data_IF_308091898211
#
_entry.id   IF_308091898211
#
_cell.length_a   1.000
_cell.length_b   1.000
_cell.length_c   1.000
_cell.angle_alpha   90.00
_cell.angle_beta   90.00
_cell.angle_gamma   90.00
#
_symmetry.space_group_name_H-M   'P 1'
#
loop_
_entity.id
_entity.type
_entity.pdbx_description
1 polymer ?
#
# COMPACT_ATOMS: atom_id res chain seq x y z
N UNK A 1 -6.03 9.48 -18.51
CA UNK A 1 -4.83 9.26 -17.77
C UNK A 1 -4.64 8.28 -16.48
N UNK A 2 -5.05 7.32 -15.86
CA UNK A 2 -4.87 6.54 -15.07
C UNK A 2 -4.20 7.08 -13.47
N UNK A 3 -3.23 8.11 -14.06
CA UNK A 3 -2.30 8.66 -13.37
C UNK A 3 -3.22 9.35 -12.06
N UNK A 4 -2.35 8.28 -10.88
CA UNK A 4 -2.66 9.32 -9.77
C UNK A 4 -2.43 10.96 -9.40
N UNK A 5 -3.50 11.74 -9.69
CA UNK A 5 -2.82 13.10 -9.37
C UNK A 5 -1.41 13.63 -8.20
N UNK A 6 -1.28 12.68 -7.43
CA UNK A 6 -0.77 12.62 -6.13
C UNK A 6 0.77 12.25 -6.12
N UNK A 7 1.60 12.60 -7.58
CA UNK A 7 2.81 11.63 -7.61
C UNK A 7 3.99 11.72 -6.72
N UNK A 8 5.07 10.94 -6.77
CA UNK A 8 5.70 11.38 -5.86
C UNK A 8 7.05 12.01 -6.63
N UNK A 9 7.56 13.15 -5.77
CA UNK A 9 8.16 13.90 -6.40
C UNK A 9 9.54 13.82 -5.41
N UNK A 10 10.97 14.20 -5.74
CA UNK A 10 11.60 14.24 -4.90
C UNK A 10 11.95 12.78 -4.42
N UNK A 11 12.13 11.77 -5.18
CA UNK A 11 11.67 10.33 -4.44
C UNK A 11 12.58 9.60 -3.27
N UNK A 12 13.52 10.60 -2.73
CA UNK A 12 14.72 10.11 -1.60
C UNK A 12 14.28 10.77 -0.58
N UNK A 13 12.97 11.73 -0.83
CA UNK A 13 12.44 12.23 1.05
C UNK A 13 11.61 11.70 1.65
N UNK A 14 11.17 12.04 2.66
CA UNK A 14 10.00 11.25 3.34
C UNK A 14 8.90 11.67 2.90
N UNK A 15 7.83 10.99 3.06
CA UNK A 15 6.22 11.17 2.10
C UNK A 15 5.12 10.19 3.15
N UNK A 16 4.12 11.09 3.11
CA UNK A 16 2.87 10.18 3.88
C UNK A 16 2.70 9.83 2.57
N UNK A 17 1.82 8.09 3.22
CA UNK A 17 1.48 7.42 1.95
C UNK A 17 0.41 6.59 2.38
N UNK A 18 -0.70 7.02 1.52
CA UNK A 18 -2.10 6.07 1.39
C UNK A 18 -2.14 5.05 0.38
N UNK A 19 -2.37 3.66 0.97
CA UNK A 19 -2.64 2.79 -0.18
C UNK A 19 -4.12 1.99 0.13
N UNK A 20 -5.05 1.82 -0.78
CA UNK A 20 -6.46 1.61 -0.22
C UNK A 20 -6.88 0.34 -1.63
N UNK A 21 -7.43 -0.50 -0.48
CA UNK A 21 -7.90 -1.48 -1.14
C UNK A 21 -8.84 -1.23 -2.39
N UNK A 22 -9.19 -1.66 -3.82
CA UNK A 22 -10.13 -2.00 -4.50
C UNK A 22 -11.52 -2.12 -3.87
N UNK A 23 -12.59 -1.79 -4.45
CA UNK A 23 -14.25 -1.63 -3.77
C UNK A 23 -13.70 -1.49 -2.27
N UNK A 24 -12.66 -0.70 -1.30
CA UNK A 24 -12.79 -0.80 -0.19
C UNK A 24 -13.34 -1.83 0.73
N UNK A 25 -12.78 -3.64 0.04
CA UNK A 25 -12.85 -4.36 1.08
C UNK A 25 -12.32 -4.51 2.00
N UNK A 26 -13.15 -4.88 3.30
CA UNK A 26 -11.78 -5.09 4.19
C UNK A 26 -11.53 -6.00 4.59
N UNK A 27 -9.79 -6.59 3.72
CA UNK A 27 -9.45 -7.50 3.63
C UNK A 27 -8.89 -7.32 4.70
N UNK A 28 -8.03 -6.42 5.35
CA UNK A 28 -6.94 -6.18 6.40
C UNK A 28 -7.67 -6.43 8.03
N UNK A 29 -8.67 -7.17 7.86
CA UNK A 29 -9.50 -7.82 9.51
C UNK A 29 -8.67 -9.39 9.50
N UNK A 30 -8.00 -9.90 8.56
CA UNK A 30 -7.33 -10.99 8.50
C UNK A 30 -5.87 -10.73 9.05
N UNK A 31 -5.36 -11.27 9.58
CA UNK A 31 -4.29 -11.07 10.40
C UNK A 31 -3.00 -11.77 9.42
N UNK A 32 -3.72 -13.08 8.62
CA UNK A 32 -2.28 -13.63 7.74
C UNK A 32 -2.17 -12.23 6.61
N UNK A 33 -3.30 -11.65 6.55
CA UNK A 33 -3.70 -10.51 5.04
C UNK A 33 -1.98 -9.44 5.47
N UNK A 34 -2.58 -9.24 6.88
CA UNK A 34 -1.84 -7.89 7.49
C UNK A 34 -0.17 -8.30 7.50
N UNK A 35 0.09 -9.66 7.60
CA UNK A 35 1.22 -10.56 8.04
C UNK A 35 2.21 -10.06 6.81
N UNK A 36 1.46 -10.26 5.20
CA UNK A 36 2.08 -9.89 4.39
C UNK A 36 2.41 -8.55 4.27
N UNK A 37 1.96 -7.33 4.04
CA UNK A 37 2.56 -5.89 4.37
C UNK A 37 3.51 -6.20 5.34
N UNK A 38 3.10 -6.30 6.57
CA UNK A 38 4.56 -5.96 7.67
C UNK A 38 5.30 -7.07 6.98
N UNK A 39 5.54 -8.47 6.17
CA UNK A 39 6.87 -9.05 5.84
C UNK A 39 7.52 -8.02 4.54
N UNK A 40 6.84 -7.77 3.61
CA UNK A 40 7.44 -7.25 2.64
C UNK A 40 8.18 -5.13 2.90
N UNK A 41 7.43 -4.62 3.73
CA UNK A 41 8.10 -3.59 4.49
C UNK A 41 9.54 -3.78 4.97
N UNK A 42 9.16 -5.25 6.15
CA UNK A 42 10.83 -5.85 6.92
C UNK A 42 11.92 -6.31 5.83
N UNK A 43 11.45 -6.68 4.58
CA UNK A 43 12.25 -7.02 3.66
C UNK A 43 12.58 -5.54 3.33
N UNK A 44 11.97 -4.89 2.62
CA UNK A 44 12.44 -3.37 2.00
C UNK A 44 13.54 -2.81 2.45
N UNK A 45 13.22 -2.66 4.22
CA UNK A 45 14.00 -2.19 5.09
C UNK A 45 15.48 -2.88 5.07
N UNK A 46 15.23 -4.30 4.96
CA UNK A 46 16.68 -5.08 4.76
C UNK A 46 17.53 -4.86 3.74
N UNK A 47 17.03 -4.89 2.67
CA UNK A 47 17.25 -4.91 1.43
C UNK A 47 17.50 -3.43 0.31
N UNK A 48 16.42 -2.51 0.76
CA UNK A 48 16.23 -1.12 -0.49
C UNK A 48 16.48 0.06 0.76
N UNK A 49 16.77 -0.29 1.86
CA UNK A 49 17.28 0.72 2.46
C UNK A 49 16.05 1.73 2.92
N UNK A 50 14.93 0.77 2.88
CA UNK A 50 13.56 1.56 3.33
C UNK A 50 13.46 2.17 4.99
N UNK A 51 13.23 3.26 5.64
CA UNK A 51 13.29 3.88 6.52
C UNK A 51 11.71 3.74 6.63
N UNK A 52 10.99 3.39 7.89
CA UNK A 52 9.59 3.39 7.82
C UNK A 52 9.15 4.19 9.25
N UNK A 53 8.69 5.25 9.53
CA UNK A 53 8.81 6.05 10.45
C UNK A 53 7.38 5.80 11.47
N UNK A 54 6.69 5.27 10.77
CA UNK A 54 5.12 5.04 11.41
C UNK A 54 4.21 4.34 10.10
N UNK A 55 3.30 3.68 10.76
CA UNK A 55 2.01 3.45 10.01
C UNK A 55 1.27 2.54 10.73
N UNK A 56 -0.18 2.92 9.93
CA UNK A 56 -1.43 2.59 10.70
C UNK A 56 -1.98 1.76 9.87
N UNK A 57 -2.58 0.31 9.96
CA UNK A 57 -3.50 -0.63 8.92
C UNK A 57 -4.89 -0.48 9.45
N UNK A 58 -5.62 -0.39 8.63
CA UNK A 58 -7.19 -0.09 8.94
C UNK A 58 -8.07 -0.90 7.79
N UNK A 59 -9.05 -1.14 8.32
CA UNK A 59 -9.37 -2.75 7.70
C UNK A 59 -9.70 -2.13 6.38
N UNK A 60 -9.44 -1.49 5.50
CA UNK A 60 -9.31 -1.25 3.61
C UNK A 60 -8.35 -0.47 3.55
N UNK A 61 -7.59 0.11 3.79
CA UNK A 61 -6.40 0.94 3.57
C UNK A 61 -5.52 1.00 4.33
N UNK A 62 -4.32 1.73 4.28
CA UNK A 62 -3.26 2.08 4.98
C UNK A 62 -2.68 3.22 5.02
N UNK A 63 -1.96 3.97 5.71
CA UNK A 63 -1.22 4.83 6.12
C UNK A 63 0.31 4.50 6.50
N UNK A 64 1.36 5.41 5.92
CA UNK A 64 2.50 5.01 6.42
C UNK A 64 3.58 5.92 5.90
N UNK A 65 4.59 6.57 6.72
CA UNK A 65 5.03 7.43 5.99
C UNK A 65 6.49 6.83 6.12
N UNK A 66 7.36 6.89 5.01
CA UNK A 66 8.50 5.73 4.47
C UNK A 66 9.39 7.26 3.89
N UNK A 67 10.88 6.58 3.63
CA UNK A 67 11.83 7.43 3.09
C UNK A 67 12.59 5.72 2.35
N UNK A 68 13.07 5.91 1.62
CA UNK A 68 14.19 5.17 1.03
C UNK A 68 14.81 6.01 -0.50
N UNK A 69 16.01 5.91 -0.87
CA UNK A 69 16.51 6.20 -2.14
C UNK A 69 15.59 6.36 -3.38
N UNK A 70 14.84 5.59 -3.63
CA UNK A 70 13.98 5.30 -4.69
C UNK A 70 13.07 5.27 -3.77
N UNK A 71 11.72 6.24 -3.29
CA UNK A 71 10.76 5.35 -2.57
C UNK A 71 9.77 4.90 -3.57
N UNK A 72 9.75 5.92 -4.79
CA UNK A 72 8.64 5.48 -5.74
C UNK A 72 8.47 4.31 -6.42
N UNK A 73 9.83 3.38 -6.77
CA UNK A 73 10.41 1.48 -6.68
C UNK A 73 9.61 0.82 -5.50
N UNK A 74 9.92 1.41 -4.49
CA UNK A 74 9.72 0.72 -3.06
C UNK A 74 8.21 0.74 -3.02
N UNK A 75 7.78 1.86 -3.16
CA UNK A 75 6.13 1.51 -3.53
C UNK A 75 5.73 0.70 -4.50
N UNK A 76 6.13 0.68 -5.73
CA UNK A 76 5.40 0.03 -6.66
C UNK A 76 5.41 -1.72 -6.60
N UNK A 77 7.11 -1.71 -5.65
CA UNK A 77 7.21 -3.17 -5.49
C UNK A 77 6.29 -3.60 -3.61
N UNK A 78 6.44 -2.85 -3.12
CA UNK A 78 5.20 -2.97 -2.23
C UNK A 78 4.03 -3.63 -2.99
N UNK A 79 3.23 -2.41 -3.62
CA UNK A 79 1.97 -3.14 -4.01
C UNK A 79 2.02 -4.23 -4.90
N UNK A 80 2.84 -4.68 -5.70
CA UNK A 80 3.11 -5.67 -6.75
C UNK A 80 3.62 -6.94 -5.88
N UNK A 81 3.89 -7.48 -5.05
CA UNK A 81 4.28 -7.93 -4.26
C UNK A 81 3.27 -8.42 -3.08
N UNK A 82 2.71 -7.17 -2.35
CA UNK A 82 1.68 -7.89 -1.45
C UNK A 82 0.30 -8.53 -2.68
N UNK A 83 -0.08 -7.53 -3.34
CA UNK A 83 -1.28 -7.84 -3.99
C UNK A 83 -1.14 -9.24 -4.55
N UNK A 84 0.12 -10.00 -5.20
CA UNK A 84 0.45 -11.58 -5.87
C UNK A 84 -0.02 -12.31 -3.95
N UNK A 85 0.86 -11.92 -3.17
CA UNK A 85 0.66 -12.68 -1.84
C UNK A 85 -0.71 -12.64 -1.59
N UNK A 86 -1.49 -11.77 -1.40
CA UNK A 86 -2.71 -11.79 -0.96
C UNK A 86 -3.76 -12.44 -1.57
N UNK A 87 -3.48 -11.83 -2.99
CA UNK A 87 -4.03 -12.64 -3.97
C UNK A 87 -4.35 -14.38 -4.06
N UNK A 88 -2.90 -14.73 -3.92
CA UNK A 88 -2.70 -16.22 -3.70
C UNK A 88 -3.14 -16.52 -2.56
N UNK A 89 -3.16 -15.94 -1.57
CA UNK A 89 -3.82 -16.68 0.03
C UNK A 89 -5.32 -16.68 -0.05
N UNK A 90 -6.26 -16.11 -1.04
CA UNK A 90 -6.98 -15.49 -0.90
C UNK A 90 -7.96 -16.71 -1.75
N UNK A 91 -6.98 -17.41 -3.19
CA UNK A 91 -7.32 -18.23 -4.24
C UNK A 91 -7.13 -19.38 -2.89
N UNK A 92 -6.24 -19.83 -2.01
CA UNK A 92 -6.26 -21.09 -1.64
C UNK A 92 -6.77 -21.18 -0.38
N UNK A 93 -7.70 -20.17 -0.07
CA UNK A 93 -8.82 -20.08 1.63
C UNK A 93 -10.15 -20.38 0.65
N UNK A 94 -9.91 -19.70 -0.56
CA UNK A 94 -11.37 -19.97 -0.96
C UNK A 94 -11.95 -18.96 -1.24
N UNK A 95 -11.83 -17.98 -0.96
CA UNK A 95 -12.37 -16.76 -0.48
C UNK A 95 -13.17 -16.07 -1.78
N UNK A 96 -14.12 -16.58 -2.37
CA UNK A 96 -14.85 -16.37 -3.72
C UNK A 96 -15.18 -14.80 -3.58
N UNK A 97 -15.82 -14.41 -2.74
CA UNK A 97 -16.81 -13.72 -2.68
C UNK A 97 -15.99 -12.45 -3.17
N UNK A 98 -14.51 -12.48 -2.09
CA UNK A 98 -13.44 -11.29 -2.38
C UNK A 98 -12.97 -11.26 -3.67
N UNK A 99 -12.46 -12.46 -4.00
CA UNK A 99 -11.55 -12.27 -5.16
C UNK A 99 -12.70 -12.24 -6.68
N UNK A 100 -14.05 -12.34 -6.43
CA UNK A 100 -15.07 -11.66 -7.49
C UNK A 100 -15.22 -10.05 -7.66
N UNK A 101 -15.51 -9.63 -6.75
CA UNK A 101 -15.04 -8.06 -6.03
C UNK A 101 -13.39 -8.25 -6.52
N UNK A 102 -12.60 -8.42 -6.41
CA UNK A 102 -11.29 -8.08 -7.22
C UNK A 102 -10.90 -8.11 -8.31
N UNK A 103 -12.07 -9.29 -9.13
CA UNK A 103 -11.87 -9.66 -10.41
C UNK A 103 -12.65 -8.66 -11.72
N UNK A 104 -13.79 -8.52 -10.93
CA UNK A 104 -14.46 -7.41 -11.16
C UNK A 104 -14.38 -5.88 -11.52
N UNK A 105 -13.32 -5.43 -10.70
CA UNK A 105 -12.93 -4.13 -10.52
C UNK A 105 -11.55 -4.03 -11.75
N UNK A 106 -11.11 -4.99 -12.30
CA UNK A 106 -10.24 -5.17 -13.22
C UNK A 106 -10.66 -4.03 -14.56
N UNK A 107 -9.60 -3.54 -14.70
CA UNK A 107 -10.44 -2.83 -15.93
C UNK A 107 -9.63 -3.68 -17.76
N UNK A 108 -10.14 -3.42 -18.28
CA UNK A 108 -9.80 -3.71 -19.97
C UNK A 108 -8.55 -3.78 -20.24
N UNK A 109 -7.83 -2.68 -20.07
CA UNK A 109 -5.99 -2.30 -20.17
C UNK A 109 -5.34 -2.88 -19.20
N UNK A 110 -5.89 -3.67 -18.63
CA UNK A 110 -4.77 -4.77 -17.28
C UNK A 110 -4.94 -6.00 -17.68
N UNK A 111 -5.27 -6.45 -19.32
CA UNK A 111 -5.38 -7.85 -19.40
C UNK A 111 -4.86 -8.68 -19.18
N UNK A 112 -3.76 -8.29 -18.65
CA UNK A 112 -1.76 -9.35 -18.28
C UNK A 112 -2.66 -9.32 -16.31
N UNK A 113 -3.40 -9.15 -16.07
CA UNK A 113 -3.65 -9.36 -14.38
C UNK A 113 -5.21 -10.00 -14.65
N UNK A 114 -5.84 -10.87 -13.66
CA UNK A 114 -6.87 -11.72 -13.87
C UNK A 114 -7.51 -10.53 -11.86
N UNK A 115 -6.69 -10.52 -11.52
CA UNK A 115 -7.57 -9.54 -10.22
C UNK A 115 -6.47 -8.03 -10.27
N UNK A 116 -7.08 -7.52 -9.34
CA UNK A 116 -6.43 -6.32 -8.81
C UNK A 116 -6.56 -5.87 -7.46
N UNK A 117 -6.00 -6.39 -6.66
CA UNK A 117 -5.67 -5.47 -5.42
C UNK A 117 -5.90 -4.06 -5.06
N UNK A 118 -4.91 -3.36 -5.21
CA UNK A 118 -5.08 -1.99 -5.00
C UNK A 118 -4.98 -1.17 -5.88
N UNK A 119 -6.29 0.02 -5.15
CA UNK A 119 -6.57 1.21 -6.30
C UNK A 119 -5.30 1.78 -7.01
N UNK A 120 -5.25 2.17 -7.68
CA UNK A 120 -4.13 3.36 -8.85
C UNK A 120 -3.73 4.16 -7.88
N UNK A 121 -2.31 4.36 -7.90
CA UNK A 121 -1.94 5.53 -7.20
C UNK A 121 -1.51 5.04 -6.41
N UNK A 122 -1.13 6.00 -5.55
CA UNK A 122 -1.16 6.76 -3.95
C UNK A 122 -1.03 7.35 -3.57
N UNK A 123 -2.01 8.48 -2.56
CA UNK A 123 -2.16 9.71 -1.89
C UNK A 123 -0.87 9.77 -1.55
N UNK A 124 0.04 10.85 -2.32
CA UNK A 124 1.22 10.89 -1.58
C UNK A 124 1.44 12.32 -1.04
N UNK A 125 2.03 12.80 -0.44
CA UNK A 125 2.48 14.34 0.48
C UNK A 125 3.92 14.22 0.53
N UNK A 126 4.78 14.56 0.48
CA UNK A 126 5.98 14.89 0.72
C UNK A 126 5.70 15.68 1.85
N UNK A 127 7.12 15.07 2.83
CA UNK A 127 6.88 15.71 4.70
C UNK A 127 8.53 16.54 4.20
N UNK A 128 8.15 17.66 4.38
CA UNK A 128 9.41 18.63 4.07
C UNK A 128 9.89 19.33 5.37
N UNK A 129 9.17 19.15 6.27
CA UNK A 129 9.34 19.63 7.68
C UNK A 129 9.56 18.83 9.11
N UNK A 130 10.21 19.11 9.93
CA UNK A 130 10.28 18.65 11.00
C UNK A 130 8.84 18.60 12.06
N UNK A 131 7.95 19.60 11.67
CA UNK A 131 6.83 19.96 11.81
C UNK A 131 5.52 19.38 11.38
N UNK A 132 5.52 18.99 9.87
CA UNK A 132 4.85 18.29 9.47
C UNK A 132 5.58 16.49 9.49
N UNK A 133 6.23 16.25 9.39
CA UNK A 133 6.46 14.84 9.70
C UNK A 133 5.99 14.39 11.65
N UNK A 134 5.81 15.55 12.66
CA UNK A 134 5.24 15.31 13.49
C UNK A 134 3.57 15.06 13.65
N UNK A 135 3.09 16.11 13.01
CA UNK A 135 1.77 16.18 12.35
C UNK A 135 1.30 15.06 11.92
N UNK A 136 1.75 14.48 11.24
CA UNK A 136 1.65 13.03 9.89
C UNK A 136 1.64 11.95 10.60
N UNK A 137 2.56 12.16 12.10
CA UNK A 137 3.09 10.64 12.99
C UNK A 137 1.84 10.66 14.16
N UNK A 138 1.43 11.88 14.27
CA UNK A 138 0.19 12.33 14.85
C UNK A 138 -1.27 11.83 14.52
N UNK A 139 -0.91 12.15 13.27
CA UNK A 139 -2.51 11.19 12.79
C UNK A 139 -2.57 10.16 12.73
N UNK A 140 -1.20 9.28 12.19
CA UNK A 140 -1.10 7.75 11.96
C UNK A 140 -1.47 7.26 13.34
N UNK A 141 -0.96 7.98 14.80
CA UNK A 141 -0.96 7.45 15.96
C UNK A 141 -2.27 7.50 16.60
N UNK A 142 -2.88 8.56 16.32
CA UNK A 142 -4.52 8.42 16.57
C UNK A 142 -5.21 8.48 15.82
N UNK A 143 -5.36 7.65 14.71
CA UNK A 143 -6.10 6.70 14.23
C UNK A 143 -6.87 5.63 14.52
N UNK A 144 -7.70 5.22 14.61
CA UNK A 144 -8.53 4.33 15.73
C UNK A 144 -8.24 2.99 14.80
#
# INVERSE_FOLDING_TARGET
MGRSRYTLTETDKPHFLTCTVMEWLPLFIRPYIVDHLLNCWRYQQTHHDLKLYGYVILENHLHFVAQAPDLSKCLSQFKSFTARQIIDDLQSKGADKALQRLRFSKRAHKQDRVYQLWQEGAHAEMVYSESVMRQKLEYIHNNP
#
